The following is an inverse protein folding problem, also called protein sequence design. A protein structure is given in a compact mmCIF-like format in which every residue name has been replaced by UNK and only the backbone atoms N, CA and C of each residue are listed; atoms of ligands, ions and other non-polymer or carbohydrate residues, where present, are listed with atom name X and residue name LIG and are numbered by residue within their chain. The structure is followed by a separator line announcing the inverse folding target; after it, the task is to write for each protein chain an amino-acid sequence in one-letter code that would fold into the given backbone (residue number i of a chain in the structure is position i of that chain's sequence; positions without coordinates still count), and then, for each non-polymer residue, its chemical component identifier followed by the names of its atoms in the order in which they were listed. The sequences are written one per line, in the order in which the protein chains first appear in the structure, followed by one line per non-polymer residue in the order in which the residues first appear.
data_IF_742578361202
#
_entry.id   IF_742578361202
#
_cell.length_a   1.000
_cell.length_b   1.000
_cell.length_c   1.000
_cell.angle_alpha   90.00
_cell.angle_beta   90.00
_cell.angle_gamma   90.00
#
_symmetry.space_group_name_H-M   'P 1'
#
loop_
_entity.id
_entity.type
_entity.pdbx_description
1 polymer ?
#
# COMPACT_ATOMS: atom_id res chain seq x y z
N UNK A 1 -2.74 26.86 -7.83
CA UNK A 1 -2.37 25.54 -8.00
C UNK A 1 -1.21 25.43 -8.24
N UNK A 2 -0.23 24.26 -7.86
CA UNK A 2 1.42 24.12 -8.38
C UNK A 2 1.00 23.19 -9.01
N UNK A 3 1.54 22.94 -10.59
CA UNK A 3 1.36 21.74 -10.94
C UNK A 3 2.70 21.27 -11.07
N UNK A 4 2.39 19.39 -10.80
CA UNK A 4 3.69 18.70 -10.68
C UNK A 4 3.55 17.55 -11.91
N UNK A 5 4.42 17.26 -12.69
CA UNK A 5 4.24 16.59 -13.25
C UNK A 5 5.42 15.45 -13.83
N UNK A 6 6.80 15.45 -12.77
CA UNK A 6 7.54 14.66 -12.49
C UNK A 6 7.93 14.43 -10.84
N UNK A 7 8.68 12.89 -10.82
CA UNK A 7 9.36 12.72 -9.61
C UNK A 7 10.61 13.02 -9.49
N UNK A 8 11.29 13.43 -8.39
CA UNK A 8 12.24 13.99 -8.19
C UNK A 8 13.39 12.99 -7.47
N UNK A 9 12.87 11.97 -6.82
CA UNK A 9 13.57 11.16 -6.17
C UNK A 9 12.93 10.35 -5.31
N UNK A 10 13.60 9.91 -4.34
CA UNK A 10 13.01 8.88 -3.23
C UNK A 10 13.84 9.02 -1.36
N UNK A 11 13.02 9.40 -0.97
CA UNK A 11 13.90 9.58 0.63
C UNK A 11 14.29 7.96 0.91
N UNK A 12 13.72 7.06 0.56
CA UNK A 12 14.78 5.72 0.86
C UNK A 12 16.08 5.91 -0.47
N UNK A 13 16.24 6.73 -1.16
CA UNK A 13 17.27 6.61 -1.98
C UNK A 13 18.52 7.61 -1.77
N UNK A 14 17.73 8.65 -1.19
CA UNK A 14 18.75 9.46 -0.76
C UNK A 14 19.13 10.02 0.69
N UNK A 15 20.57 9.94 0.87
CA UNK A 15 20.87 10.04 2.26
C UNK A 15 21.13 11.58 2.46
N UNK A 16 19.71 12.41 2.20
CA UNK A 16 19.97 13.92 2.93
C UNK A 16 19.33 14.36 3.65
N UNK A 17 19.99 15.14 4.61
CA UNK A 17 19.57 15.95 6.05
C UNK A 17 18.60 17.14 5.32
N UNK A 18 18.50 17.21 3.95
CA UNK A 18 17.28 18.15 3.80
C UNK A 18 16.20 17.50 3.70
N UNK A 19 15.71 16.58 3.85
CA UNK A 19 14.71 15.92 3.78
C UNK A 19 13.52 16.36 4.98
N UNK A 20 14.39 17.07 5.89
CA UNK A 20 13.50 17.29 7.21
C UNK A 20 12.28 18.84 7.00
N UNK A 21 12.60 19.33 6.24
CA UNK A 21 12.34 20.71 5.84
C UNK A 21 10.65 20.25 4.27
N UNK A 22 11.01 18.91 4.29
CA UNK A 22 9.47 19.25 2.93
C UNK A 22 8.16 19.43 3.22
N UNK A 23 7.50 19.69 2.37
CA UNK A 23 5.87 19.37 2.92
C UNK A 23 5.86 18.14 2.54
N UNK A 24 4.58 17.68 3.36
CA UNK A 24 4.25 16.23 3.25
C UNK A 24 2.97 16.11 2.13
N UNK A 25 2.77 14.85 1.52
CA UNK A 25 1.58 14.66 1.06
C UNK A 25 0.73 13.54 1.30
N UNK A 26 -0.15 13.15 2.46
CA UNK A 26 -0.62 12.20 2.94
C UNK A 26 -2.06 11.76 1.89
N UNK A 27 -1.42 10.04 1.12
CA UNK A 27 -2.05 10.21 0.27
C UNK A 27 -2.85 9.04 0.76
N UNK A 28 -3.87 8.07 0.10
CA UNK A 28 -4.33 6.44 0.13
C UNK A 28 -3.67 5.73 -0.89
N UNK A 29 -3.58 4.86 -0.75
CA UNK A 29 -3.12 3.23 -1.59
C UNK A 29 -3.95 3.95 -3.11
N UNK A 30 -4.84 3.85 -2.70
CA UNK A 30 -5.73 3.60 -4.37
C UNK A 30 -5.68 5.19 -4.93
N UNK A 31 -5.33 6.10 -4.36
CA UNK A 31 -5.15 7.19 -4.87
C UNK A 31 -3.69 7.57 -5.46
N UNK A 32 -2.63 6.21 -5.08
CA UNK A 32 -1.45 6.40 -5.07
C UNK A 32 -1.29 5.85 -7.16
N UNK A 33 -2.21 5.07 -7.40
CA UNK A 33 -2.86 4.96 -8.36
C UNK A 33 -3.05 5.78 -9.94
N UNK A 34 -3.05 6.55 -9.37
CA UNK A 34 -3.86 7.77 -10.04
C UNK A 34 -3.06 8.21 -10.70
N UNK A 35 -2.85 8.70 -12.28
CA UNK A 35 -1.93 8.95 -12.50
C UNK A 35 -2.26 11.18 -12.31
N UNK A 36 -3.42 11.26 -12.68
CA UNK A 36 -4.12 12.83 -12.34
C UNK A 36 -4.66 12.71 -11.25
N UNK A 37 -4.10 13.59 -10.45
CA UNK A 37 -4.97 14.25 -9.08
C UNK A 37 -5.11 15.80 -8.67
N UNK A 38 -5.70 15.86 -7.91
CA UNK A 38 -5.17 17.21 -7.05
C UNK A 38 -5.86 17.23 -5.67
N UNK A 39 -4.71 17.71 -5.03
CA UNK A 39 -4.56 17.21 -3.50
C UNK A 39 -4.05 18.89 -2.85
N UNK A 40 -4.16 18.48 -1.47
CA UNK A 40 -3.78 19.47 -0.55
C UNK A 40 -2.42 18.94 0.08
N UNK A 41 -1.18 19.61 0.58
CA UNK A 41 -0.07 19.19 1.08
C UNK A 41 -0.76 19.34 3.05
N UNK A 42 0.46 18.72 3.83
CA UNK A 42 -0.12 19.11 5.13
C UNK A 42 -0.16 20.41 5.25
N UNK A 43 0.55 21.55 4.53
CA UNK A 43 0.82 22.96 4.68
C UNK A 43 -0.62 23.75 4.00
N UNK A 44 -1.34 22.90 3.42
CA UNK A 44 -2.52 23.44 2.75
C UNK A 44 -2.04 23.89 1.34
N UNK A 45 -0.70 23.85 1.11
CA UNK A 45 -0.73 24.19 -0.45
C UNK A 45 -1.23 23.31 -1.77
N UNK A 46 -1.89 23.95 -2.70
CA UNK A 46 -2.88 23.37 -3.50
C UNK A 46 -1.82 22.67 -4.97
N UNK A 47 -1.88 21.23 -5.08
CA UNK A 47 -1.43 20.79 -5.85
C UNK A 47 -1.95 20.11 -7.03
N UNK A 48 -1.37 20.35 -8.00
CA UNK A 48 -2.22 19.22 -9.27
C UNK A 48 -0.94 18.08 -9.44
N UNK A 49 -1.25 17.13 -9.62
CA UNK A 49 -0.38 16.18 -9.97
C UNK A 49 -0.70 15.74 -11.46
N UNK A 50 0.12 15.70 -12.65
CA UNK A 50 -0.03 15.03 -13.66
C UNK A 50 1.20 13.95 -14.20
N UNK A 51 1.10 12.79 -14.04
CA UNK A 51 2.30 11.80 -14.60
C UNK A 51 2.05 11.42 -15.59
N UNK A 52 3.16 10.95 -16.66
CA UNK A 52 3.41 10.13 -17.22
C UNK A 52 2.73 8.61 -16.88
N UNK A 53 2.02 8.41 -18.27
CA UNK A 53 1.27 7.09 -18.14
C UNK A 53 2.17 6.04 -17.52
N UNK A 54 3.36 5.70 -18.02
CA UNK A 54 4.09 4.88 -17.08
C UNK A 54 4.97 5.30 -16.24
N UNK A 55 4.48 5.99 -15.35
CA UNK A 55 5.19 6.76 -13.94
C UNK A 55 3.64 6.76 -12.76
N UNK A 56 4.28 5.84 -11.92
CA UNK A 56 3.13 5.59 -10.96
C UNK A 56 3.90 6.18 -9.49
N UNK A 57 3.01 7.10 -8.28
CA UNK A 57 3.63 7.28 -7.06
C UNK A 57 3.84 6.60 -6.10
N UNK A 58 4.55 6.56 -5.78
CA UNK A 58 5.27 5.56 -4.50
C UNK A 58 5.14 6.05 -3.06
N UNK A 59 4.86 5.62 -1.77
CA UNK A 59 5.51 5.91 -0.83
C UNK A 59 6.82 6.14 -0.79
N UNK A 60 6.99 7.60 -0.13
CA UNK A 60 8.28 8.04 0.16
C UNK A 60 8.70 8.61 -1.32
N UNK A 61 7.92 8.96 -2.20
CA UNK A 61 8.61 9.81 -3.60
C UNK A 61 8.62 11.16 -2.90
N UNK A 62 9.76 11.48 -3.62
CA UNK A 62 9.99 13.20 -3.90
C UNK A 62 9.51 13.97 -4.87
N UNK A 63 8.35 14.65 -5.06
CA UNK A 63 7.85 15.19 -5.83
C UNK A 63 7.54 16.54 -5.56
N UNK A 64 7.66 17.84 -7.40
CA UNK A 64 8.07 19.08 -6.86
C UNK A 64 8.55 19.41 -7.95
N UNK A 65 8.70 20.75 -8.60
CA UNK A 65 9.35 21.47 -9.13
C UNK A 65 11.00 22.43 -7.88
N UNK A 66 11.35 23.47 -8.94
CA UNK A 66 12.09 24.15 -8.60
C UNK A 66 11.83 25.15 -7.09
N UNK A 67 10.45 25.33 -6.94
CA UNK A 67 9.95 26.12 -5.86
C UNK A 67 9.76 25.22 -4.75
N UNK A 68 9.28 23.93 -4.81
CA UNK A 68 8.20 23.59 -3.65
C UNK A 68 9.22 21.96 -4.11
N UNK A 69 9.29 21.22 -2.76
CA UNK A 69 9.27 19.89 -2.60
C UNK A 69 8.19 19.14 -1.76
N UNK A 70 7.82 18.22 -2.22
CA UNK A 70 7.13 17.68 -1.51
C UNK A 70 7.18 16.12 -0.94
N UNK A 71 7.58 15.40 0.04
CA UNK A 71 7.31 13.80 -0.07
C UNK A 71 6.40 13.51 0.10
N UNK A 72 5.76 12.12 -0.20
CA UNK A 72 4.45 11.21 -0.88
C UNK A 72 4.46 10.27 0.59
N UNK A 73 3.70 10.30 1.76
CA UNK A 73 3.33 9.46 2.60
C UNK A 73 1.88 8.64 2.22
N UNK A 74 2.32 7.54 2.18
CA UNK A 74 1.09 6.62 2.25
C UNK A 74 0.55 6.45 3.61
N UNK A 75 -1.15 6.58 3.44
CA UNK A 75 -1.75 6.40 4.39
C UNK A 75 -2.04 5.24 4.93
N UNK A 76 -1.84 4.73 6.24
CA UNK A 76 -1.99 3.40 6.68
C UNK A 76 -3.48 2.75 6.17
N UNK A 77 -3.53 1.80 6.18
CA UNK A 77 -5.25 1.17 5.89
C UNK A 77 -5.11 -0.18 6.83
N UNK A 78 -6.30 -0.84 7.17
CA UNK A 78 -6.32 -1.83 7.88
C UNK A 78 -6.42 -3.11 7.04
N UNK A 79 -5.78 -4.33 7.64
CA UNK A 79 -5.18 -5.35 6.85
C UNK A 79 -5.57 -6.25 7.63
N UNK A 80 -5.34 -7.20 7.09
CA UNK A 80 -6.07 -8.84 8.04
C UNK A 80 -4.60 -9.54 8.01
N UNK A 81 -3.58 -9.95 9.04
CA UNK A 81 -2.01 -10.37 8.82
C UNK A 81 -2.78 -11.50 9.16
N UNK A 82 -1.73 -13.12 8.40
CA UNK A 82 -2.40 -14.17 8.62
C UNK A 82 -0.95 -14.58 9.34
N UNK A 83 -0.71 -15.50 9.74
CA UNK A 83 0.62 -16.00 10.45
C UNK A 83 0.28 -18.00 10.54
N UNK A 84 1.16 -18.57 9.97
CA UNK A 84 1.61 -19.83 9.91
C UNK A 84 2.09 -19.94 11.29
N UNK A 85 1.39 -20.86 12.09
CA UNK A 85 1.47 -21.36 13.45
C UNK A 85 2.92 -22.36 13.67
N UNK A 86 2.94 -23.30 11.87
CA UNK A 86 4.03 -24.08 11.79
C UNK A 86 4.39 -23.88 10.36
N UNK A 87 5.67 -24.26 10.03
CA UNK A 87 6.52 -24.18 8.17
C UNK A 87 5.56 -25.28 8.30
N UNK A 88 4.23 -24.99 7.51
CA UNK A 88 3.91 -26.11 6.76
C UNK A 88 3.49 -25.51 4.70
N UNK A 89 4.24 -26.29 3.95
CA UNK A 89 4.44 -25.76 2.35
C UNK A 89 2.51 -25.73 1.99
N UNK A 90 1.67 -26.42 2.28
CA UNK A 90 0.91 -27.19 1.35
C UNK A 90 -0.51 -25.69 2.69
N UNK A 91 -0.02 -25.85 3.84
CA UNK A 91 -1.18 -24.89 4.45
C UNK A 91 -0.47 -23.34 3.36
N UNK A 92 0.85 -22.76 3.38
CA UNK A 92 1.00 -21.18 3.18
C UNK A 92 0.54 -21.63 1.15
N UNK A 93 0.01 -22.57 1.15
CA UNK A 93 -0.36 -23.15 -0.56
C UNK A 93 -1.69 -22.26 -0.34
N UNK A 94 -2.67 -23.37 0.05
CA UNK A 94 -4.01 -23.05 0.79
C UNK A 94 -4.20 -21.65 0.58
N UNK A 95 -3.47 -21.02 1.85
CA UNK A 95 -4.03 -19.95 2.22
C UNK A 95 -3.77 -18.83 1.00
N UNK A 96 -2.74 -18.73 0.03
CA UNK A 96 -2.40 -18.02 -0.74
C UNK A 96 -3.42 -18.26 -1.78
N UNK A 97 -3.56 -19.33 -2.24
CA UNK A 97 -5.47 -19.56 -3.12
C UNK A 97 -6.40 -19.11 -2.63
N UNK A 98 -6.73 -19.20 -1.63
CA UNK A 98 -8.40 -18.68 -1.25
C UNK A 98 -8.04 -17.05 -1.01
N UNK A 99 -6.97 -16.63 -0.51
CA UNK A 99 -6.63 -15.30 -0.84
C UNK A 99 -6.89 -14.74 -1.77
N UNK A 100 -6.14 -15.48 -3.08
CA UNK A 100 -5.97 -14.69 -4.25
C UNK A 100 -7.18 -15.13 -5.33
N UNK A 101 -8.32 -16.00 -5.01
CA UNK A 101 -9.95 -16.23 -5.11
C UNK A 101 -10.74 -15.41 -4.61
N UNK A 102 -10.38 -14.68 -3.77
CA UNK A 102 -10.99 -12.72 -3.14
C UNK A 102 -10.80 -11.82 -3.86
N UNK A 103 -9.67 -11.93 -4.60
CA UNK A 103 -8.58 -10.70 -5.79
C UNK A 103 -7.86 -9.73 -4.89
N UNK A 104 -7.83 -10.31 -3.50
CA UNK A 104 -6.70 -9.05 -2.61
C UNK A 104 -5.60 -8.84 -3.31
N UNK A 105 -4.69 -7.89 -3.17
CA UNK A 105 -3.77 -8.08 -3.15
C UNK A 105 -2.84 -8.35 -1.68
N UNK A 106 -1.73 -8.23 -2.36
CA UNK A 106 -0.99 -9.24 -0.91
C UNK A 106 0.31 -8.91 -0.40
N UNK A 107 0.65 -9.17 0.63
CA UNK A 107 2.00 -7.99 1.05
C UNK A 107 2.74 -9.37 2.13
N UNK A 108 4.11 -9.73 1.96
CA UNK A 108 4.25 -10.59 2.67
C UNK A 108 5.61 -9.77 3.40
N UNK A 109 5.04 -10.35 4.87
CA UNK A 109 6.65 -9.67 5.44
C UNK A 109 6.62 -10.77 6.71
N UNK A 110 7.82 -10.46 7.27
CA UNK A 110 8.08 -11.63 7.74
C UNK A 110 7.86 -13.34 6.98
N UNK A 111 7.47 -14.02 8.31
CA UNK A 111 6.31 -15.14 7.72
C UNK A 111 5.08 -14.97 7.77
N UNK A 112 4.15 -13.92 7.09
CA UNK A 112 2.70 -13.34 7.48
C UNK A 112 2.56 -12.82 6.07
N UNK A 113 1.11 -13.35 6.26
CA UNK A 113 0.71 -12.39 4.71
C UNK A 113 0.04 -11.43 4.79
N UNK A 114 0.08 -10.65 4.46
CA UNK A 114 -1.31 -9.11 4.82
C UNK A 114 -1.71 -9.14 3.43
N UNK A 115 -3.16 -8.60 3.90
CA UNK A 115 -4.06 -8.23 2.62
C UNK A 115 -5.43 -7.41 3.40
N UNK A 116 -5.31 -6.12 2.46
CA UNK A 116 -6.61 -4.88 2.98
C UNK A 116 -7.87 -5.69 3.17
N UNK A 117 -8.13 -5.02 3.76
CA UNK A 117 -9.63 -4.79 4.21
C UNK A 117 -10.32 -3.49 4.56
N UNK A 118 -11.70 -3.61 4.53
CA UNK A 118 -12.35 -1.91 4.33
C UNK A 118 -12.88 -1.78 5.66
N UNK A 119 -13.69 -2.92 6.43
CA UNK A 119 -14.62 -3.17 8.02
C UNK A 119 -13.99 -4.49 8.30
N UNK A 120 -14.00 -3.64 9.63
CA UNK A 120 -13.22 -5.06 10.79
C UNK A 120 -14.22 -6.10 10.66
N UNK A 121 -15.36 -6.21 10.13
CA UNK A 121 -16.70 -7.54 10.25
C UNK A 121 -15.75 -8.65 9.17
N UNK A 122 -15.01 -8.21 8.14
CA UNK A 122 -14.47 -8.79 7.55
C UNK A 122 -13.66 -9.98 7.73
N UNK A 123 -13.21 -10.10 9.38
CA UNK A 123 -12.37 -10.71 9.93
C UNK A 123 -12.95 -11.81 10.00
N UNK A 124 -14.15 -12.11 10.16
CA UNK A 124 -15.31 -13.21 10.35
C UNK A 124 -15.80 -13.75 9.09
N UNK A 125 -15.53 -13.13 7.81
CA UNK A 125 -15.79 -13.65 6.61
C UNK A 125 -14.53 -14.59 6.57
N UNK A 126 -13.48 -14.32 6.78
CA UNK A 126 -12.20 -14.77 6.22
C UNK A 126 -11.81 -15.69 7.43
N UNK A 127 -12.05 -15.59 8.41
CA UNK A 127 -12.07 -17.25 9.18
C UNK A 127 -13.39 -18.04 8.68
N UNK A 128 -14.09 -17.88 7.79
CA UNK A 128 -15.20 -18.96 7.70
C UNK A 128 -14.50 -19.47 6.41
N UNK A 129 -13.90 -18.00 5.19
CA UNK A 129 -13.16 -18.86 4.32
C UNK A 129 -11.42 -20.42 4.42
N UNK A 130 -11.29 -19.48 5.60
CA UNK A 130 -9.96 -20.28 6.25
C UNK A 130 -10.29 -21.75 7.26
N UNK A 131 -11.87 -22.22 7.23
CA UNK A 131 -12.16 -23.10 8.39
C UNK A 131 -11.33 -24.18 7.85
N UNK A 132 -10.79 -24.33 7.07
CA UNK A 132 -10.23 -25.75 6.44
C UNK A 132 -8.88 -25.64 7.20
N UNK A 133 -8.63 -24.39 7.25
CA UNK A 133 -6.79 -24.53 7.58
C UNK A 133 -6.65 -23.33 9.10
N UNK A 134 -8.12 -23.17 9.67
CA UNK A 134 -8.18 -22.32 10.75
C UNK A 134 -7.16 -22.75 11.78
N UNK A 135 -7.08 -23.87 12.64
CA UNK A 135 -6.17 -24.32 13.53
C UNK A 135 -4.86 -24.14 13.21
N UNK A 136 -4.53 -24.09 11.96
CA UNK A 136 -2.98 -23.95 11.57
C UNK A 136 -2.66 -22.51 11.27
N UNK A 137 -3.22 -21.24 11.43
CA UNK A 137 -3.09 -20.34 11.52
C UNK A 137 -3.22 -18.66 12.34
N UNK A 138 -2.98 -17.57 12.48
CA UNK A 138 -3.67 -16.83 13.45
C UNK A 138 -3.78 -15.77 12.58
N UNK A 139 -5.06 -15.17 12.54
CA UNK A 139 -5.60 -14.02 12.08
C UNK A 139 -5.49 -12.89 13.03
N UNK A 140 -5.38 -11.62 12.32
CA UNK A 140 -5.12 -10.86 13.57
C UNK A 140 -5.18 -9.56 12.57
N UNK A 141 -6.02 -8.29 12.97
CA UNK A 141 -6.43 -6.92 12.22
C UNK A 141 -5.59 -6.33 12.51
N UNK A 142 -4.42 -5.53 11.78
CA UNK A 142 -3.89 -4.53 12.35
C UNK A 142 -4.23 -2.94 11.17
N UNK A 143 -3.18 -2.22 11.60
CA UNK A 143 -3.12 -1.24 10.29
C UNK A 143 -1.91 -0.51 10.48
N UNK A 144 -1.88 -0.73 9.01
CA UNK A 144 -0.38 -0.47 8.26
C UNK A 144 -0.20 0.19 6.92
N UNK A 145 1.00 0.62 6.26
CA UNK A 145 1.46 1.45 5.32
C UNK A 145 1.19 -0.30 4.43
N UNK A 146 0.04 -0.27 3.45
CA UNK A 146 0.31 -1.62 2.95
C UNK A 146 0.86 -0.92 1.40
N UNK A 147 2.36 -2.25 1.39
CA UNK A 147 2.74 -1.99 -0.23
C UNK A 147 2.54 -3.17 -0.70
N UNK A 148 1.75 -3.31 -1.46
CA UNK A 148 1.23 -5.06 -2.10
C UNK A 148 2.74 -5.19 -2.90
N UNK A 149 3.13 -6.74 -2.46
CA UNK A 149 3.68 -7.68 -3.43
C UNK A 149 3.03 -8.09 -4.65
N UNK A 150 1.86 -8.39 -4.47
CA UNK A 150 1.65 -9.04 -6.06
C UNK A 150 -0.10 -7.95 -5.74
N UNK A 151 -0.61 -7.55 -6.95
CA UNK A 151 -1.61 -6.09 -7.07
C UNK A 151 -2.91 -7.74 -7.66
N UNK A 152 -4.12 -7.54 -7.42
CA UNK A 152 -5.38 -8.40 -7.73
C UNK A 152 -5.42 -7.77 -9.38
N UNK A 153 -5.10 -6.63 -9.33
CA UNK A 153 -5.27 -6.23 -10.89
C UNK A 153 -4.51 -6.47 -12.28
N UNK A 154 -4.17 -7.53 -11.84
CA UNK A 154 -2.65 -8.36 -13.05
C UNK A 154 -3.28 -8.79 -13.69
N UNK A 155 -4.51 -9.59 -13.38
CA UNK A 155 -5.34 -10.26 -14.62
C UNK A 155 -6.04 -9.64 -15.88
N UNK A 156 -5.59 -9.09 -16.40
CA UNK A 156 -5.76 -8.31 -17.47
C UNK A 156 -6.28 -9.11 -17.97
N UNK A 157 -7.04 -9.55 -19.21
CA UNK A 157 -7.19 -10.54 -20.09
C UNK A 157 -8.10 -9.89 -21.43
#
# INVERSE_FOLDING_TARGET
MININSILGSIFKENNSENNNLEKLKISRVDLEKRILRKKTNLGTDIGINLNSSTKLQHGDIIGNNEIKIVVEQIPEKVISVKLKEDDEKIAILLGHIIGNRHRPIAIKDKMILFPIQEDSELEIFQRLFKEIIDHIELKIEEEIFLPHTSADVHEH
#
